data_IF_689099010895
#
_entry.id   IF_689099010895
#
_cell.length_a   1.000
_cell.length_b   1.000
_cell.length_c   1.000
_cell.angle_alpha   90.00
_cell.angle_beta   90.00
_cell.angle_gamma   90.00
#
_symmetry.space_group_name_H-M   'P 1'
#
loop_
_entity.id
_entity.type
_entity.pdbx_description
1 polymer ?
#
# COMPACT_ATOMS: atom_id res chain seq x y z
N UNK A 1 -7.51 2.02 -24.72
CA UNK A 1 -7.61 1.20 -23.29
C UNK A 1 -6.22 0.67 -23.08
N UNK A 2 -5.44 0.36 -23.90
CA UNK A 2 -3.91 -0.12 -23.71
C UNK A 2 -3.15 0.93 -23.05
N UNK A 3 -3.61 1.99 -23.83
CA UNK A 3 -3.18 3.44 -23.50
C UNK A 3 -3.07 3.89 -21.62
N UNK A 4 -4.16 3.58 -21.41
CA UNK A 4 -4.65 3.93 -20.04
C UNK A 4 -3.96 2.78 -18.96
N UNK A 5 -4.27 1.42 -19.09
CA UNK A 5 -3.59 0.24 -19.09
C UNK A 5 -2.12 0.77 -18.56
N UNK A 6 -1.38 0.76 -19.52
CA UNK A 6 0.01 1.20 -19.78
C UNK A 6 0.29 2.72 -18.41
N UNK A 7 -0.37 3.45 -18.62
CA UNK A 7 0.02 5.06 -17.67
C UNK A 7 -0.21 4.13 -16.13
N UNK A 8 -1.57 3.72 -16.06
CA UNK A 8 -1.54 3.08 -14.28
C UNK A 8 -0.22 2.24 -14.05
N UNK A 9 0.03 1.22 -15.00
CA UNK A 9 1.19 0.23 -15.02
C UNK A 9 2.42 1.15 -14.78
N UNK A 10 2.77 2.53 -14.84
CA UNK A 10 3.56 3.26 -15.32
C UNK A 10 3.84 3.85 -13.81
N UNK A 11 2.76 4.41 -13.35
CA UNK A 11 2.45 5.08 -12.44
C UNK A 11 3.02 4.37 -11.46
N UNK A 12 2.13 2.86 -10.82
CA UNK A 12 2.46 2.36 -9.76
C UNK A 12 4.16 1.79 -9.47
N UNK A 13 4.38 1.37 -11.00
CA UNK A 13 5.86 0.99 -11.30
C UNK A 13 6.38 2.31 -10.13
N UNK A 14 6.40 3.38 -10.64
CA UNK A 14 7.30 4.38 -10.35
C UNK A 14 6.93 4.62 -8.54
N UNK A 15 6.03 5.09 -8.62
CA UNK A 15 5.50 5.41 -7.17
C UNK A 15 6.14 3.92 -6.05
N UNK A 16 6.00 2.72 -6.35
CA UNK A 16 6.75 2.13 -5.60
C UNK A 16 7.84 1.33 -5.49
N UNK A 17 8.59 1.53 -6.68
CA UNK A 17 9.79 2.19 -6.59
C UNK A 17 10.62 3.24 -6.13
N UNK A 18 10.33 4.56 -5.98
CA UNK A 18 10.56 5.49 -5.44
C UNK A 18 10.45 5.26 -3.79
N UNK A 19 9.15 4.62 -3.49
CA UNK A 19 8.36 4.78 -2.13
C UNK A 19 9.71 3.17 -1.22
N UNK A 20 9.99 1.76 -2.12
CA UNK A 20 11.06 1.51 -1.81
C UNK A 20 12.46 1.86 -1.40
N UNK A 21 12.95 2.54 -1.57
CA UNK A 21 14.33 3.14 -1.36
C UNK A 21 14.04 4.26 0.02
N UNK A 22 13.21 4.28 0.84
CA UNK A 22 12.36 4.35 1.89
C UNK A 22 12.86 3.23 3.18
N UNK A 23 12.65 2.49 2.26
CA UNK A 23 13.90 1.02 3.65
C UNK A 23 14.71 1.22 4.08
N UNK A 24 15.91 1.97 3.19
CA UNK A 24 17.07 2.52 3.92
C UNK A 24 16.96 3.12 5.10
N UNK A 25 16.35 4.96 4.88
CA UNK A 25 16.64 5.47 5.76
C UNK A 25 15.33 4.81 7.15
N UNK A 26 14.78 3.65 6.69
CA UNK A 26 13.71 2.93 7.49
C UNK A 26 14.44 2.32 9.25
N UNK A 27 15.57 1.35 7.83
CA UNK A 27 16.28 0.45 8.83
C UNK A 27 16.85 1.19 9.63
N UNK A 28 17.77 2.44 9.04
CA UNK A 28 18.36 3.71 9.71
C UNK A 28 18.05 3.74 11.15
N UNK A 29 16.80 4.37 10.69
CA UNK A 29 15.97 4.85 11.78
C UNK A 29 15.66 3.99 13.14
N UNK A 30 15.31 2.69 12.53
CA UNK A 30 15.15 1.97 13.61
C UNK A 30 16.20 1.72 14.33
N UNK A 31 17.27 1.64 13.67
CA UNK A 31 18.40 0.79 14.17
C UNK A 31 18.94 2.10 15.59
N UNK A 32 18.97 3.29 14.41
CA UNK A 32 19.00 4.58 15.72
C UNK A 32 18.23 4.97 16.91
N UNK A 33 17.10 4.25 16.83
CA UNK A 33 16.39 4.46 18.01
C UNK A 33 16.20 3.12 19.06
N UNK A 34 16.66 1.81 18.40
CA UNK A 34 17.32 0.70 19.38
C UNK A 34 18.55 1.35 20.00
N UNK A 35 19.82 1.88 19.30
CA UNK A 35 20.55 2.13 19.65
C UNK A 35 20.49 3.58 20.94
N UNK A 36 19.47 4.46 20.42
CA UNK A 36 19.68 5.47 21.61
C UNK A 36 19.09 5.06 22.68
N UNK A 37 18.11 3.66 22.40
CA UNK A 37 16.90 3.39 23.64
C UNK A 37 18.16 2.33 24.92
N UNK A 38 18.75 1.30 24.33
CA UNK A 38 19.16 0.67 25.07
C UNK A 38 21.05 1.21 25.22
N UNK A 39 21.62 1.57 24.77
CA UNK A 39 22.92 2.18 25.15
C UNK A 39 23.19 3.86 25.58
N UNK A 40 22.07 4.53 25.55
CA UNK A 40 22.22 5.67 25.77
C UNK A 40 20.50 6.32 27.06
N UNK A 41 20.10 5.04 27.43
CA UNK A 41 18.99 5.22 28.05
C UNK A 41 17.91 6.25 27.52
N UNK A 42 17.88 6.67 26.46
CA UNK A 42 16.91 8.02 25.70
C UNK A 42 16.18 7.78 24.21
N UNK A 43 14.73 7.52 24.81
CA UNK A 43 14.03 7.55 23.83
C UNK A 43 13.16 8.69 23.93
N UNK A 44 12.90 9.04 22.52
CA UNK A 44 11.79 10.06 21.82
C UNK A 44 10.77 9.00 21.04
N UNK A 45 9.86 9.22 21.04
CA UNK A 45 8.21 9.19 20.73
C UNK A 45 8.25 9.70 18.90
N UNK A 46 9.09 10.94 18.54
CA UNK A 46 8.56 11.45 17.59
C UNK A 46 9.63 10.74 16.45
N UNK A 47 10.76 9.82 16.80
CA UNK A 47 11.43 9.52 16.26
C UNK A 47 11.14 7.74 16.20
N UNK A 48 10.24 7.20 16.72
CA UNK A 48 9.87 5.67 16.98
C UNK A 48 8.28 6.23 15.73
N UNK A 49 7.99 7.07 16.19
CA UNK A 49 6.88 7.26 15.18
C UNK A 49 7.02 8.15 13.38
N UNK A 50 8.52 8.32 13.33
CA UNK A 50 9.53 8.24 12.12
C UNK A 50 8.77 6.64 10.99
N UNK A 51 9.88 5.61 12.07
CA UNK A 51 9.87 4.59 11.64
C UNK A 51 8.22 4.07 11.10
N UNK A 52 7.45 4.20 12.12
CA UNK A 52 5.95 3.97 11.85
C UNK A 52 5.22 4.46 10.59
N UNK A 53 5.05 5.63 10.20
CA UNK A 53 5.05 6.78 8.93
C UNK A 53 5.75 6.06 7.62
N UNK A 54 7.08 5.90 8.05
CA UNK A 54 7.93 5.32 6.97
C UNK A 54 7.32 4.00 6.43
N UNK A 55 7.31 2.74 7.56
CA UNK A 55 7.08 1.61 7.21
C UNK A 55 5.33 1.57 6.82
N UNK A 56 4.82 2.26 7.42
CA UNK A 56 3.24 2.21 6.62
C UNK A 56 2.59 2.78 4.71
N UNK A 57 4.14 4.30 4.80
CA UNK A 57 4.03 4.22 3.94
C UNK A 57 4.72 3.50 2.28
N UNK A 58 5.82 2.81 2.91
CA UNK A 58 6.26 1.54 1.98
C UNK A 58 5.19 0.15 1.85
N UNK A 59 4.40 0.41 3.08
CA UNK A 59 3.58 -0.99 2.75
C UNK A 59 2.22 -0.76 1.87
N UNK A 60 1.41 0.64 2.54
CA UNK A 60 0.63 0.60 1.68
C UNK A 60 0.59 1.33 -0.16
N UNK A 61 1.72 1.96 -0.43
CA UNK A 61 2.31 2.18 -1.61
C UNK A 61 2.34 0.71 -2.25
N UNK A 62 3.36 -0.06 -1.76
CA UNK A 62 3.83 -0.86 -2.38
C UNK A 62 2.66 -2.27 -2.41
N UNK A 63 1.35 -2.36 -1.90
CA UNK A 63 0.53 -2.98 -1.56
C UNK A 63 0.29 -2.78 -3.77
N UNK A 64 0.22 -1.61 -3.72
CA UNK A 64 -0.29 -1.89 -5.94
C UNK A 64 0.88 -2.31 -6.66
N UNK A 65 1.99 -1.90 -5.92
CA UNK A 65 3.00 -2.43 -7.05
C UNK A 65 3.25 -3.44 -7.03
N UNK A 66 3.06 -4.90 -5.62
CA UNK A 66 3.51 -6.01 -5.58
C UNK A 66 2.02 -6.84 -6.38
N UNK A 67 0.89 -5.89 -6.38
CA UNK A 67 -0.48 -6.26 -7.61
C UNK A 67 -0.33 -6.96 -8.66
N UNK A 68 0.80 -5.30 -9.55
CA UNK A 68 0.94 -5.31 -10.45
C UNK A 68 2.15 -6.06 -11.20
N UNK A 69 2.85 -6.75 -10.39
CA UNK A 69 3.92 -7.35 -10.60
C UNK A 69 3.49 -9.47 -9.96
N UNK A 70 2.31 -9.29 -9.54
CA UNK A 70 1.84 -10.85 -9.63
C UNK A 70 3.04 -11.24 -8.28
N UNK A 71 2.87 -10.39 -7.61
CA UNK A 71 3.97 -10.94 -5.88
C UNK A 71 3.13 -10.75 -4.76
N UNK A 72 1.87 -11.21 -5.00
CA UNK A 72 1.04 -11.11 -3.95
C UNK A 72 1.16 -12.95 -3.12
N UNK A 73 1.33 -13.14 -1.86
CA UNK A 73 1.42 -14.44 -1.41
C UNK A 73 0.26 -15.06 -1.67
N UNK A 74 0.23 -16.09 -2.57
CA UNK A 74 -0.38 -17.26 -3.06
C UNK A 74 -0.72 -18.94 -2.62
N UNK A 75 -1.49 -19.69 -2.53
CA UNK A 75 -1.62 -20.59 -1.90
C UNK A 75 -1.06 -21.61 -3.41
N UNK A 76 0.50 -21.39 -3.78
CA UNK A 76 1.30 -21.84 -4.80
C UNK A 76 1.04 -23.73 -5.17
N UNK A 77 1.11 -24.12 -3.99
CA UNK A 77 0.50 -25.45 -4.51
C UNK A 77 -0.44 -26.14 -5.54
N UNK A 78 -1.48 -25.64 -5.09
CA UNK A 78 -2.70 -25.48 -6.28
C UNK A 78 -2.51 -24.90 -7.51
N UNK A 79 -2.60 -23.65 -7.39
CA UNK A 79 -2.38 -22.27 -8.48
C UNK A 79 -1.34 -22.74 -9.08
N UNK A 80 -0.34 -23.51 -8.90
CA UNK A 80 1.03 -23.98 -10.04
C UNK A 80 0.75 -24.86 -11.23
N UNK A 81 -0.19 -26.05 -10.42
CA UNK A 81 -0.80 -26.98 -11.12
C UNK A 81 -1.75 -26.80 -12.41
N UNK A 82 -2.54 -24.91 -12.59
CA UNK A 82 -3.85 -24.83 -13.31
C UNK A 82 -3.00 -24.25 -14.16
N UNK A 83 -3.93 -24.69 -15.33
CA UNK A 83 -3.53 -23.82 -17.17
C UNK A 83 -3.83 -22.30 -16.82
N UNK A 84 -2.70 -22.12 -17.81
CA UNK A 84 -2.68 -20.41 -17.89
C UNK A 84 -3.80 -19.35 -18.08
N UNK A 85 -4.72 -20.24 -18.66
CA UNK A 85 -6.43 -19.88 -18.98
C UNK A 85 -6.99 -20.04 -17.20
N UNK A 86 -7.16 -20.71 -16.63
CA UNK A 86 -7.77 -20.68 -15.43
C UNK A 86 -7.24 -19.93 -14.73
N UNK A 87 -5.33 -19.95 -14.39
CA UNK A 87 -4.75 -18.88 -13.70
C UNK A 87 -5.41 -17.56 -13.80
N UNK A 88 -5.50 -16.84 -15.06
CA UNK A 88 -6.26 -15.43 -15.46
C UNK A 88 -7.74 -15.50 -15.02
N UNK A 89 -8.60 -16.39 -15.35
CA UNK A 89 -9.87 -16.68 -14.56
C UNK A 89 -10.14 -16.43 -13.03
N UNK A 90 -8.75 -17.06 -12.68
CA UNK A 90 -9.33 -16.84 -10.78
C UNK A 90 -8.54 -15.69 -10.92
N UNK A 91 -7.67 -15.34 -11.48
CA UNK A 91 -7.33 -13.65 -10.76
C UNK A 91 -8.12 -12.78 -11.61
N UNK A 92 -8.71 -12.62 -12.49
CA UNK A 92 -9.89 -11.64 -12.97
C UNK A 92 -11.00 -11.69 -11.99
N UNK A 93 -11.37 -12.81 -11.76
CA UNK A 93 -12.66 -13.25 -11.09
C UNK A 93 -12.26 -12.79 -9.49
N UNK A 94 -10.84 -13.14 -8.90
CA UNK A 94 -10.59 -12.10 -7.10
C UNK A 94 -10.51 -10.70 -7.49
N UNK A 95 -9.99 -10.25 -8.85
CA UNK A 95 -10.30 -8.75 -8.82
C UNK A 95 -11.37 -8.45 -8.87
N UNK A 96 -12.27 -8.83 -9.54
CA UNK A 96 -13.56 -8.51 -9.47
C UNK A 96 -14.31 -8.49 -8.34
N UNK A 97 -14.46 -9.83 -7.59
CA UNK A 97 -15.18 -9.92 -6.50
C UNK A 97 -15.00 -9.97 -5.49
N UNK A 98 -13.22 -9.59 -5.35
CA UNK A 98 -12.69 -9.15 -4.06
C UNK A 98 -11.80 -8.28 -3.90
N UNK A 99 -11.31 -7.48 -4.74
CA UNK A 99 -10.58 -6.49 -4.91
C UNK A 99 -11.01 -5.31 -5.00
N UNK A 100 -11.97 -5.67 -5.94
CA UNK A 100 -12.79 -3.85 -6.09
C UNK A 100 -13.67 -4.02 -4.87
N UNK A 101 -14.17 -5.03 -4.51
CA UNK A 101 -15.36 -4.65 -3.43
C UNK A 101 -14.41 -4.05 -2.11
N UNK A 102 -13.85 -4.89 -1.96
CA UNK A 102 -12.47 -4.25 -0.76
C UNK A 102 -12.44 -2.92 -0.38
N UNK A 103 -11.77 -2.68 -2.20
CA UNK A 103 -11.19 -1.15 -2.39
C UNK A 103 -12.35 -0.18 -1.83
N UNK A 104 -13.57 -0.67 -2.77
CA UNK A 104 -14.81 0.06 -2.29
C UNK A 104 -15.55 0.35 -0.59
N UNK A 105 -15.51 -0.28 0.15
CA UNK A 105 -15.66 -0.68 1.49
C UNK A 105 -14.42 0.16 2.13
N UNK A 106 -13.72 -0.02 2.04
CA UNK A 106 -12.56 0.44 2.64
C UNK A 106 -12.71 1.99 2.57
N UNK A 107 -13.27 2.65 1.06
CA UNK A 107 -12.73 3.59 0.69
C UNK A 107 -14.24 4.59 1.26
N UNK A 108 -15.26 3.92 1.00
CA UNK A 108 -16.51 4.51 1.99
C UNK A 108 -16.37 4.23 3.67
N UNK A 109 -15.26 3.37 4.06
CA UNK A 109 -15.96 3.21 5.96
C UNK A 109 -14.58 4.43 6.39
N UNK A 110 -13.68 4.59 5.25
CA UNK A 110 -12.29 5.30 5.72
C UNK A 110 -12.41 6.82 5.96
N UNK A 111 -13.01 7.22 4.45
CA UNK A 111 -13.15 8.61 3.94
C UNK A 111 -13.39 9.69 5.13
N UNK A 112 -14.25 9.20 5.90
CA UNK A 112 -14.90 10.06 6.59
C UNK A 112 -14.13 10.67 7.70
N UNK A 113 -13.39 8.81 8.41
CA UNK A 113 -12.66 9.37 9.17
C UNK A 113 -11.30 10.09 8.89
N UNK A 114 -10.54 9.80 7.65
CA UNK A 114 -9.52 10.40 6.89
C UNK A 114 -9.43 11.73 6.92
N UNK A 115 -10.66 12.58 6.54
CA UNK A 115 -10.79 13.99 6.30
C UNK A 115 -11.33 14.72 7.56
N UNK A 116 -12.20 13.68 8.17
CA UNK A 116 -12.05 14.53 9.58
C UNK A 116 -10.61 14.57 10.36
N UNK A 117 -10.15 13.76 10.50
CA UNK A 117 -9.13 13.83 10.54
C UNK A 117 -7.47 14.78 10.18
N UNK A 118 -8.04 15.45 8.78
CA UNK A 118 -7.28 16.38 7.73
C UNK A 118 -7.58 18.04 8.38
N UNK A 119 -8.92 17.86 8.66
CA UNK A 119 -9.68 18.71 8.79
C UNK A 119 -9.32 19.26 10.28
N UNK A 120 -9.19 18.58 11.11
CA UNK A 120 -8.75 18.89 12.66
C UNK A 120 -7.03 19.15 12.39
N UNK A 121 -6.08 18.55 11.82
CA UNK A 121 -4.98 18.64 11.61
C UNK A 121 -4.40 18.02 13.13
N UNK A 122 -5.11 16.92 13.12
CA UNK A 122 -4.99 15.51 13.98
C UNK A 122 -3.10 15.62 14.50
N UNK A 123 -3.23 15.67 15.78
CA UNK A 123 -1.71 14.85 16.23
C UNK A 123 -1.88 13.66 16.74
N UNK A 124 -0.54 13.48 16.87
CA UNK A 124 -0.14 12.47 17.79
C UNK A 124 -0.84 12.19 19.28
N UNK A 125 -1.52 11.40 19.84
CA UNK A 125 -1.90 11.45 21.38
C UNK A 125 -0.75 11.12 22.31
N UNK A 126 0.51 10.49 21.52
CA UNK A 126 1.72 10.54 22.39
C UNK A 126 2.59 11.39 23.30
N UNK A 127 2.38 11.68 24.26
CA UNK A 127 3.62 13.09 25.08
C UNK A 127 4.71 13.33 23.85
N UNK A 128 4.82 13.84 23.02
CA UNK A 128 6.26 14.26 22.32
C UNK A 128 6.04 13.44 21.21
N UNK A 129 4.81 13.54 20.34
CA UNK A 129 5.06 12.51 19.42
C UNK A 129 4.75 13.66 18.29
N UNK A 130 4.57 13.15 16.98
CA UNK A 130 4.72 13.90 16.05
C UNK A 130 3.19 14.41 15.85
N UNK A 131 2.88 16.06 15.26
CA UNK A 131 1.59 16.58 15.15
C UNK A 131 1.18 16.36 13.96
N UNK A 132 1.40 14.93 13.19
CA UNK A 132 0.97 15.14 11.80
C UNK A 132 0.16 13.67 11.54
N UNK A 133 -0.40 13.55 12.60
CA UNK A 133 -1.23 11.79 12.86
C UNK A 133 -2.19 11.74 10.99
N UNK A 134 -2.77 12.54 10.62
CA UNK A 134 -3.34 12.94 9.65
C UNK A 134 -2.36 12.18 8.36
N UNK A 135 -1.61 12.34 8.24
CA UNK A 135 -0.85 12.10 7.19
C UNK A 135 -0.46 10.82 7.47
N UNK A 136 -0.46 9.68 8.56
CA UNK A 136 -0.49 8.57 8.35
C UNK A 136 -2.03 7.42 7.84
N UNK A 137 -3.38 8.71 8.76
CA UNK A 137 -4.69 8.18 8.23
C UNK A 137 -4.41 8.44 6.61
N UNK A 138 -3.87 9.23 6.40
CA UNK A 138 -3.95 9.90 4.61
C UNK A 138 -3.85 8.15 3.64
N UNK A 139 -2.71 7.39 4.42
CA UNK A 139 -2.16 6.57 3.33
C UNK A 139 -3.28 5.84 3.34
N UNK A 140 -4.36 5.55 4.13
CA UNK A 140 -5.37 4.17 3.67
C UNK A 140 -6.31 4.94 2.61
N UNK A 141 -6.20 6.33 2.39
CA UNK A 141 -6.75 6.62 0.83
C UNK A 141 -6.43 6.48 -0.32
N UNK A 142 -4.83 6.77 0.19
CA UNK A 142 -3.70 6.36 -0.87
C UNK A 142 -3.80 5.03 -1.21
N UNK A 143 -3.56 3.89 -0.15
CA UNK A 143 -3.52 2.53 -0.79
C UNK A 143 -4.65 2.47 -1.12
N UNK A 144 -5.98 2.48 -1.05
CA UNK A 144 -7.09 2.17 -1.64
C UNK A 144 -7.38 3.29 -3.49
N UNK A 145 -6.66 3.94 -3.40
CA UNK A 145 -6.53 4.73 -4.69
C UNK A 145 -6.10 4.01 -5.32
N UNK A 146 -4.60 3.70 -5.32
CA UNK A 146 -3.55 2.91 -5.72
C UNK A 146 -4.18 1.48 -6.20
N UNK A 147 -4.28 0.73 -5.16
CA UNK A 147 -4.75 -0.39 -5.34
C UNK A 147 -6.53 -0.82 -6.48
N UNK A 148 -7.06 0.26 -6.51
CA UNK A 148 -8.28 0.39 -7.88
C UNK A 148 -7.75 0.49 -8.78
N UNK A 149 -6.86 1.27 -9.12
CA UNK A 149 -6.30 1.55 -10.30
C UNK A 149 -5.67 0.36 -10.91
N UNK A 150 -4.95 -0.17 -10.18
CA UNK A 150 -3.94 -1.42 -10.61
C UNK A 150 -5.39 -2.32 -10.69
N UNK A 151 -6.06 -2.51 -9.64
CA UNK A 151 -7.09 -3.60 -10.01
C UNK A 151 -7.66 -3.42 -11.88
N UNK A 152 -8.31 -1.96 -12.01
CA UNK A 152 -8.84 -1.86 -13.53
C UNK A 152 -7.96 -1.83 -14.36
N UNK A 153 -6.49 -1.73 -13.97
CA UNK A 153 -5.32 -2.12 -15.43
C UNK A 153 -5.59 -3.53 -15.34
N UNK A 154 -5.35 -4.86 -14.51
CA UNK A 154 -5.21 -6.14 -14.34
C UNK A 154 -6.85 -6.39 -15.18
N UNK A 155 -8.15 -5.90 -14.80
CA UNK A 155 -8.82 -6.10 -15.80
C UNK A 155 -8.85 -5.99 -17.21
N UNK A 156 -8.41 -4.62 -17.71
CA UNK A 156 -8.32 -4.31 -18.87
C UNK A 156 -7.38 -5.29 -19.68
N UNK A 157 -6.11 -6.01 -18.80
CA UNK A 157 -5.48 -6.76 -19.41
C UNK A 157 -5.81 -8.37 -19.57
N UNK A 158 -6.62 -8.98 -18.85
CA UNK A 158 -7.10 -10.00 -18.23
C UNK A 158 -7.88 -10.04 -19.86
N UNK A 159 -8.87 -9.01 -19.86
CA UNK A 159 -10.13 -9.15 -20.69
C UNK A 159 -9.29 -9.03 -21.54
N UNK A 160 -8.72 -8.89 -22.12
CA UNK A 160 -7.92 -8.54 -23.69
C UNK A 160 -7.37 -9.79 -24.33
N UNK A 161 -6.92 -10.75 -23.20
CA UNK A 161 -6.33 -11.75 -23.87
C UNK A 161 -7.32 -13.23 -24.57
N UNK A 162 -8.65 -13.01 -24.23
CA UNK A 162 -9.93 -13.21 -24.94
C UNK A 162 -10.52 -13.20 -26.04
N UNK A 163 -9.84 -11.98 -26.70
CA UNK A 163 -9.94 -11.41 -28.07
C UNK A 163 -8.65 -12.37 -29.00
#
# INVERSE_FOLDING_TARGET
MKKISHIIDLFNEKIGILTSYLAIPLILITFFVAFMRYALDFGSIAIQEITIYLHALIFTVGASYTLKNNMHVRIDIFYNKFSDNLKKNINLFGTIFFXLPSCILIFITSFNYVISSIXLLESSKEAGGLPILYXLKSYILLMVXTLFLQAISEIIKNXRKEL
#
